data_IF_560877569026
#
_entry.id   IF_560877569026
#
_cell.length_a   1.000
_cell.length_b   1.000
_cell.length_c   1.000
_cell.angle_alpha   90.00
_cell.angle_beta   90.00
_cell.angle_gamma   90.00
#
_symmetry.space_group_name_H-M   'P 1'
#
loop_
_entity.id
_entity.type
_entity.pdbx_description
1 polymer ?
#
# COMPACT_ATOMS: atom_id res chain seq x y z
N UNK A 1 -6.35 -21.41 -15.25
CA UNK A 1 -4.76 -20.87 -15.45
C UNK A 1 -4.39 -19.74 -15.71
N UNK A 2 -5.20 -18.54 -15.65
CA UNK A 2 -4.88 -17.83 -16.11
C UNK A 2 -4.39 -16.51 -15.30
N UNK A 3 -4.70 -16.67 -13.67
CA UNK A 3 -4.13 -15.75 -12.63
C UNK A 3 -2.71 -15.78 -12.88
N UNK A 4 -2.24 -17.21 -12.23
CA UNK A 4 -0.17 -17.35 -12.04
C UNK A 4 0.30 -16.76 -12.92
N UNK A 5 -0.53 -17.11 -14.49
CA UNK A 5 0.20 -17.01 -15.62
C UNK A 5 0.23 -15.15 -15.64
N UNK A 6 -0.75 -14.62 -15.56
CA UNK A 6 -0.32 -12.96 -15.11
C UNK A 6 0.30 -12.47 -14.26
N UNK A 7 0.60 -13.26 -12.94
CA UNK A 7 1.39 -13.15 -12.07
C UNK A 7 3.17 -12.87 -12.79
N UNK A 8 2.71 -14.14 -13.12
CA UNK A 8 4.51 -14.45 -13.97
C UNK A 8 4.88 -13.35 -14.51
N UNK A 9 4.09 -12.86 -15.57
CA UNK A 9 4.58 -12.28 -16.61
C UNK A 9 4.38 -11.07 -15.76
N UNK A 10 3.74 -10.08 -14.79
CA UNK A 10 4.00 -9.24 -13.91
C UNK A 10 5.67 -9.11 -13.63
N UNK A 11 5.67 -10.29 -12.69
CA UNK A 11 6.86 -10.35 -12.20
C UNK A 11 7.70 -10.13 -12.99
N UNK A 12 8.28 -10.80 -13.87
CA UNK A 12 9.11 -10.80 -15.14
C UNK A 12 9.65 -9.29 -15.78
N UNK A 13 8.23 -8.84 -16.03
CA UNK A 13 7.84 -7.02 -16.36
C UNK A 13 8.46 -6.27 -14.93
N UNK A 14 7.96 -6.46 -13.66
CA UNK A 14 8.89 -5.59 -12.65
C UNK A 14 10.43 -5.91 -12.97
N UNK A 15 11.06 -6.94 -12.59
CA UNK A 15 12.50 -7.28 -12.60
C UNK A 15 13.04 -6.48 -13.89
N UNK A 16 12.44 -6.52 -15.27
CA UNK A 16 12.74 -5.96 -16.61
C UNK A 16 12.77 -4.26 -15.89
N UNK A 17 11.90 -3.43 -15.44
CA UNK A 17 12.00 -2.23 -15.07
C UNK A 17 13.28 -2.15 -14.28
N UNK A 18 13.40 -2.81 -13.29
CA UNK A 18 14.96 -2.53 -12.58
C UNK A 18 15.97 -3.07 -12.72
N UNK A 19 16.27 -3.71 -14.10
CA UNK A 19 17.69 -4.08 -14.96
C UNK A 19 17.55 -2.97 -15.63
N UNK A 20 18.49 -2.33 -16.19
CA UNK A 20 18.73 -1.18 -16.95
C UNK A 20 19.05 -1.68 -18.44
N UNK A 21 18.13 -2.50 -19.28
CA UNK A 21 17.60 -3.19 -20.11
C UNK A 21 17.02 -1.91 -21.21
N UNK A 22 17.54 -1.73 -22.35
CA UNK A 22 16.96 -0.78 -22.95
C UNK A 22 15.83 -0.20 -23.31
N UNK A 23 15.12 0.70 -23.47
CA UNK A 23 13.45 1.29 -23.27
C UNK A 23 12.93 0.44 -24.11
N UNK A 24 12.86 -0.33 -25.22
CA UNK A 24 11.79 -0.79 -26.65
C UNK A 24 11.39 -2.39 -25.85
N UNK A 25 12.61 -3.06 -25.24
CA UNK A 25 12.29 -4.23 -24.74
C UNK A 25 11.90 -4.17 -23.34
N UNK A 26 11.53 -3.65 -22.50
CA UNK A 26 11.13 -3.22 -21.60
C UNK A 26 9.17 -3.03 -21.19
N UNK A 27 9.30 -2.04 -22.51
CA UNK A 27 7.38 -1.42 -22.54
C UNK A 27 6.45 -2.47 -23.23
N UNK A 28 7.10 -3.33 -24.17
CA UNK A 28 6.43 -4.40 -24.66
C UNK A 28 5.75 -5.58 -23.67
N UNK A 29 7.14 -5.63 -22.96
CA UNK A 29 6.75 -6.85 -21.35
C UNK A 29 5.98 -6.41 -20.55
N UNK A 30 5.66 -4.92 -20.53
CA UNK A 30 4.50 -4.17 -19.14
C UNK A 30 3.24 -4.54 -20.15
N UNK A 31 3.16 -4.15 -21.55
CA UNK A 31 1.95 -3.85 -22.30
C UNK A 31 1.48 -5.32 -22.18
N UNK A 32 2.37 -6.21 -21.97
CA UNK A 32 1.75 -7.82 -22.50
C UNK A 32 1.46 -8.08 -21.21
N UNK A 33 2.38 -7.67 -19.71
CA UNK A 33 1.90 -7.78 -18.39
C UNK A 33 0.38 -7.17 -18.09
N UNK A 34 0.25 -6.14 -18.67
CA UNK A 34 -0.99 -5.12 -18.84
C UNK A 34 -2.35 -6.10 -19.07
N UNK A 35 -2.10 -6.44 -20.28
CA UNK A 35 -3.71 -6.88 -21.24
C UNK A 35 -3.64 -8.59 -20.59
N UNK A 36 -2.52 -9.36 -20.29
CA UNK A 36 -2.78 -10.84 -19.39
C UNK A 36 -2.97 -10.27 -17.80
N UNK A 37 -2.87 -9.32 -17.22
CA UNK A 37 -3.66 -9.17 -16.24
C UNK A 37 -5.13 -8.39 -16.13
N UNK A 38 -5.74 -7.87 -16.71
CA UNK A 38 -6.76 -7.45 -17.44
C UNK A 38 -8.06 -8.54 -17.74
N UNK A 39 -7.27 -9.81 -18.76
CA UNK A 39 -7.38 -10.75 -18.97
C UNK A 39 -8.08 -11.41 -17.80
N UNK A 40 -7.09 -11.52 -17.02
CA UNK A 40 -6.97 -12.16 -15.96
C UNK A 40 -8.29 -12.32 -14.89
N UNK A 41 -8.35 -10.73 -14.54
CA UNK A 41 -9.71 -9.78 -14.21
C UNK A 41 -10.54 -10.02 -14.43
N UNK A 42 -11.16 -10.06 -16.02
CA UNK A 42 -12.52 -10.12 -16.48
C UNK A 42 -12.97 -11.79 -16.14
N UNK A 43 -11.87 -12.72 -16.06
CA UNK A 43 -12.37 -13.79 -15.44
C UNK A 43 -12.83 -13.79 -14.13
N UNK A 44 -11.83 -12.96 -12.94
CA UNK A 44 -12.25 -13.01 -11.58
C UNK A 44 -12.60 -11.61 -11.08
N UNK A 45 -13.30 -11.04 -11.90
CA UNK A 45 -13.43 -9.13 -11.20
C UNK A 45 -13.40 -8.95 -9.36
N UNK A 46 -13.54 -10.12 -8.96
CA UNK A 46 -13.46 -10.20 -7.19
C UNK A 46 -12.05 -9.90 -6.93
N UNK A 47 -11.27 -10.03 -7.98
CA UNK A 47 -9.83 -10.27 -7.48
C UNK A 47 -8.70 -8.92 -7.23
N UNK A 48 -9.09 -8.69 -5.70
CA UNK A 48 -8.38 -7.52 -5.41
C UNK A 48 -6.96 -7.27 -5.31
N UNK A 49 -6.32 -8.09 -5.67
CA UNK A 49 -4.60 -8.30 -5.84
C UNK A 49 -4.62 -7.67 -7.55
N UNK A 50 -5.35 -8.54 -8.44
CA UNK A 50 -5.56 -8.05 -9.79
C UNK A 50 -5.49 -6.40 -9.78
N UNK A 51 -6.39 -6.12 -9.75
CA UNK A 51 -7.04 -4.77 -9.78
C UNK A 51 -6.18 -3.83 -9.20
N UNK A 52 -5.11 -4.04 -7.84
CA UNK A 52 -3.86 -3.44 -7.69
C UNK A 52 -2.63 -3.59 -8.37
N UNK A 53 -2.62 -4.57 -9.38
CA UNK A 53 -1.48 -5.18 -10.36
C UNK A 53 -2.17 -3.76 -11.63
N UNK A 54 -3.05 -4.01 -12.07
CA UNK A 54 -3.19 -2.97 -12.96
C UNK A 54 -3.05 -1.76 -12.95
N UNK A 55 -3.17 -1.18 -11.78
CA UNK A 55 -2.87 0.13 -11.12
C UNK A 55 -1.67 0.24 -11.07
N UNK A 56 -0.97 -0.82 -10.72
CA UNK A 56 0.70 -0.49 -10.38
C UNK A 56 1.38 -0.40 -11.72
N UNK A 57 1.28 -1.23 -12.47
CA UNK A 57 1.32 -1.02 -14.05
C UNK A 57 1.12 -0.17 -14.54
N UNK A 58 0.28 0.32 -14.75
CA UNK A 58 -0.55 1.93 -15.45
C UNK A 58 0.24 2.84 -14.73
N UNK A 59 0.51 2.96 -13.95
CA UNK A 59 1.14 4.27 -13.14
C UNK A 59 2.65 3.84 -13.29
N UNK A 60 2.86 3.00 -13.55
CA UNK A 60 4.89 2.97 -13.73
C UNK A 60 4.94 2.93 -15.46
N UNK A 61 3.51 2.58 -16.30
CA UNK A 61 4.03 2.80 -17.43
C UNK A 61 3.67 4.14 -18.45
N UNK A 62 2.69 4.58 -18.06
CA UNK A 62 2.31 5.95 -18.21
C UNK A 62 2.37 7.23 -17.86
N UNK A 63 2.51 6.78 -15.69
CA UNK A 63 2.89 7.79 -15.01
C UNK A 63 2.08 7.73 -13.86
N UNK A 64 1.63 8.99 -13.24
CA UNK A 64 0.43 9.08 -12.57
C UNK A 64 -0.87 9.54 -13.51
N UNK A 65 -1.80 8.91 -12.71
CA UNK A 65 -2.99 9.55 -13.79
C UNK A 65 -4.36 9.40 -12.60
N UNK A 66 -4.94 10.51 -12.34
CA UNK A 66 -6.73 10.51 -11.37
C UNK A 66 -7.40 9.18 -11.65
N UNK A 67 -7.81 9.04 -13.16
CA UNK A 67 -8.68 7.90 -13.74
C UNK A 67 -8.10 6.53 -12.92
N UNK A 68 -6.66 6.44 -13.24
CA UNK A 68 -6.52 5.05 -12.54
C UNK A 68 -6.89 4.84 -11.07
N UNK A 69 -6.89 5.74 -10.55
CA UNK A 69 -7.51 5.76 -8.65
C UNK A 69 -8.86 5.27 -8.64
N UNK A 70 -9.93 4.73 -9.38
CA UNK A 70 -10.35 3.96 -9.41
C UNK A 70 -9.93 2.60 -9.59
N UNK A 71 -8.80 1.76 -10.00
CA UNK A 71 -8.54 1.00 -9.78
C UNK A 71 -8.37 -0.10 -8.47
N UNK A 72 -7.39 1.37 -7.84
CA UNK A 72 -7.30 1.19 -6.41
C UNK A 72 -8.27 1.31 -5.41
N UNK A 73 -8.96 1.45 -5.85
CA UNK A 73 -10.23 1.57 -5.19
C UNK A 73 -11.21 0.96 -5.33
N UNK A 74 -11.44 -0.03 -6.22
CA UNK A 74 -11.89 -1.56 -6.56
C UNK A 74 -10.83 -2.30 -6.15
N UNK A 75 -10.05 -2.30 -5.92
CA UNK A 75 -8.48 -3.23 -4.68
C UNK A 75 -9.37 -3.04 -3.41
N UNK A 76 -9.40 -2.34 -2.86
CA UNK A 76 -10.07 -2.15 -1.70
C UNK A 76 -11.30 -2.55 -1.75
N UNK A 77 -12.34 -2.36 -2.64
CA UNK A 77 -13.63 -2.81 -2.32
C UNK A 77 -13.62 -4.52 -2.64
N UNK A 78 -13.26 -5.17 -3.51
CA UNK A 78 -12.89 -6.54 -3.70
C UNK A 78 -12.12 -7.74 -2.79
N UNK A 79 -10.99 -6.69 -1.81
CA UNK A 79 -10.91 -7.75 -0.55
C UNK A 79 -9.94 -6.93 0.43
N UNK A 80 -10.48 -6.42 1.09
CA UNK A 80 -9.88 -5.38 2.63
C UNK A 80 -8.75 -6.13 3.49
N UNK A 81 -8.20 -5.81 3.85
CA UNK A 81 -7.43 -6.48 4.85
C UNK A 81 -6.64 -7.85 4.60
N UNK A 82 -6.24 -8.18 3.12
CA UNK A 82 -5.46 -8.86 2.96
C UNK A 82 -3.61 -8.76 3.39
N UNK A 83 -3.62 -9.27 4.34
CA UNK A 83 -2.34 -8.69 4.92
C UNK A 83 -1.01 -8.83 3.83
N UNK A 84 -1.06 -10.01 3.00
CA UNK A 84 -0.04 -9.97 1.86
C UNK A 84 0.09 -8.22 0.91
N UNK A 85 -1.20 -8.19 0.62
CA UNK A 85 -1.70 -7.32 -0.39
C UNK A 85 -1.59 -6.08 0.12
N UNK A 86 -2.13 -5.66 1.37
CA UNK A 86 -2.26 -4.57 2.23
C UNK A 86 -0.67 -3.89 2.41
N UNK A 87 1.12 -4.93 2.86
CA UNK A 87 2.24 -4.19 2.38
C UNK A 87 2.40 -3.12 1.85
N UNK A 88 1.85 -3.89 0.52
CA UNK A 88 1.86 -2.85 -0.73
C UNK A 88 0.96 -2.16 -1.71
N UNK A 89 -0.33 -2.37 -1.05
CA UNK A 89 -1.36 -1.26 -1.11
C UNK A 89 -1.35 -0.47 -0.02
N UNK A 90 -1.25 -0.34 1.00
CA UNK A 90 -1.31 0.57 1.79
C UNK A 90 -0.19 1.33 1.90
N UNK A 91 0.67 1.33 1.04
CA UNK A 91 2.25 2.25 0.90
C UNK A 91 1.74 2.94 -0.47
N UNK A 92 1.27 1.91 -1.50
CA UNK A 92 0.97 2.86 -2.84
C UNK A 92 -0.47 3.89 -2.63
N UNK A 93 -1.46 3.70 -2.00
CA UNK A 93 -2.48 4.17 -1.28
C UNK A 93 -2.36 5.33 -0.50
N UNK A 94 -1.39 5.29 0.21
CA UNK A 94 -0.96 6.56 1.38
C UNK A 94 -0.51 7.78 0.39
N UNK A 95 0.95 7.16 -0.58
CA UNK A 95 1.39 8.32 -1.97
C UNK A 95 0.19 8.85 -2.34
N UNK A 96 -0.86 8.63 -2.82
CA UNK A 96 -1.84 9.22 -3.36
C UNK A 96 -3.48 9.55 -2.87
N UNK A 97 -3.28 9.30 -1.81
CA UNK A 97 -4.04 9.86 -0.43
C UNK A 97 -4.92 10.63 -0.07
N UNK A 98 -4.43 12.15 -0.78
CA UNK A 98 -4.99 13.61 -0.69
C UNK A 98 -5.91 13.24 -1.89
N UNK A 99 -5.76 12.34 -3.02
CA UNK A 99 -6.86 12.37 -4.59
C UNK A 99 -8.53 11.23 -3.97
N UNK A 100 -7.97 10.26 -3.33
CA UNK A 100 -8.78 8.96 -3.24
C UNK A 100 -10.35 10.02 -2.82
N UNK A 101 -11.31 9.34 -3.09
CA UNK A 101 -12.47 9.60 -2.49
C UNK A 101 -12.22 9.60 -0.34
N UNK A 102 -13.34 9.91 0.03
CA UNK A 102 -13.28 9.87 1.67
C UNK A 102 -13.32 8.57 1.87
N UNK A 103 -14.11 7.42 0.82
CA UNK A 103 -14.99 5.87 1.46
C UNK A 103 -13.28 5.32 1.25
N UNK A 104 -12.86 5.89 0.14
CA UNK A 104 -11.67 4.70 -0.43
C UNK A 104 -10.13 5.35 0.89
N UNK A 105 -10.31 6.61 1.31
CA UNK A 105 -9.56 7.61 2.10
C UNK A 105 -9.21 6.48 3.52
N UNK A 106 -10.96 6.41 3.68
CA UNK A 106 -10.96 5.53 4.93
C UNK A 106 -10.96 4.38 4.88
N UNK A 107 -10.78 3.78 3.69
CA UNK A 107 -10.84 2.52 3.93
C UNK A 107 -9.04 2.00 3.85
N UNK A 108 -8.22 2.98 3.25
CA UNK A 108 -6.58 2.86 3.70
C UNK A 108 -6.12 2.98 5.10
N UNK A 109 -7.11 3.71 5.81
CA UNK A 109 -6.80 4.43 7.05
C UNK A 109 -6.87 3.06 7.92
N UNK A 110 -8.17 2.40 7.67
CA UNK A 110 -8.32 1.12 8.55
C UNK A 110 -7.76 0.28 8.25
N UNK A 111 -7.19 -0.42 7.06
CA UNK A 111 -6.27 -1.54 6.56
C UNK A 111 -5.13 -0.68 6.80
N UNK A 112 -4.29 0.41 7.32
CA UNK A 112 -3.30 0.59 7.77
C UNK A 112 -3.39 0.43 9.96
N UNK A 113 -4.26 0.42 10.51
CA UNK A 113 -4.51 -0.24 11.91
C UNK A 113 -4.68 -1.37 11.85
N UNK A 114 -5.47 -2.09 10.38
CA UNK A 114 -5.27 -3.46 10.48
C UNK A 114 -3.58 -3.89 10.48
N UNK A 115 -2.99 -3.28 10.10
CA UNK A 115 -2.01 -3.99 9.31
C UNK A 115 -0.91 -3.34 11.31
N UNK A 116 -0.91 -2.55 11.76
CA UNK A 116 -0.19 -2.42 12.77
C UNK A 116 -0.97 -3.65 13.61
N UNK A 117 -2.06 -4.39 14.10
CA UNK A 117 -2.80 -5.32 14.93
C UNK A 117 -2.50 -6.37 14.51
N UNK A 118 -2.14 -6.77 13.41
CA UNK A 118 -1.51 -7.82 12.66
C UNK A 118 0.12 -7.92 12.73
N UNK A 119 0.74 -6.95 13.11
CA UNK A 119 2.36 -7.48 13.30
C UNK A 119 2.94 -6.59 12.49
N UNK A 120 2.73 -6.24 10.96
CA UNK A 120 3.70 -5.15 9.87
C UNK A 120 4.20 -4.50 10.43
N UNK A 121 4.42 -4.42 11.56
CA UNK A 121 4.95 -2.91 12.29
C UNK A 121 6.37 -2.53 11.66
N UNK A 122 7.24 -2.86 10.55
CA UNK A 122 8.06 -2.37 9.70
C UNK A 122 7.75 -1.36 8.68
N UNK A 123 6.77 -2.09 7.85
CA UNK A 123 6.17 -1.59 6.98
C UNK A 123 5.14 -0.42 7.70
N UNK A 124 4.13 -0.78 8.44
CA UNK A 124 3.55 0.51 9.04
C UNK A 124 4.12 1.63 9.49
N UNK A 125 5.65 1.30 10.26
CA UNK A 125 6.65 2.69 10.65
C UNK A 125 7.10 3.21 9.07
N UNK A 126 7.50 2.39 8.04
CA UNK A 126 7.53 3.21 6.90
C UNK A 126 6.54 3.87 6.28
N UNK A 127 5.39 3.53 6.35
CA UNK A 127 4.28 4.56 5.51
C UNK A 127 3.96 5.31 6.59
N UNK A 128 4.07 5.20 8.10
CA UNK A 128 4.12 6.68 9.02
C UNK A 128 5.26 7.72 8.60
N UNK A 129 6.34 7.35 8.09
CA UNK A 129 7.25 8.35 7.83
C UNK A 129 7.34 8.89 6.76
N UNK A 130 6.93 7.85 5.27
CA UNK A 130 6.25 8.80 4.25
C UNK A 130 5.53 9.58 4.07
N UNK A 131 4.28 9.75 4.76
CA UNK A 131 2.80 10.14 4.69
C UNK A 131 3.32 11.39 5.21
N UNK A 132 2.26 12.60 4.43
CA UNK A 132 2.58 13.89 4.66
C UNK A 132 1.47 14.22 6.17
N UNK A 133 2.34 15.18 6.84
CA UNK A 133 1.58 15.62 8.40
C UNK A 133 0.20 15.39 8.39
N UNK A 134 -0.78 16.13 7.83
CA UNK A 134 -2.46 15.85 7.95
C UNK A 134 -2.74 14.54 7.73
N UNK A 135 -1.94 13.34 7.18
CA UNK A 135 -2.36 12.42 7.23
C UNK A 135 -1.91 11.09 8.32
N UNK A 136 -0.64 11.58 8.56
CA UNK A 136 -0.07 11.40 9.86
C UNK A 136 -0.81 11.04 10.98
N UNK A 137 -1.34 12.64 11.33
CA UNK A 137 -2.58 12.50 12.46
C UNK A 137 -3.41 11.91 12.51
N UNK A 138 -4.23 11.51 11.13
CA UNK A 138 -5.49 10.53 11.04
C UNK A 138 -4.88 9.36 10.99
N UNK A 139 -4.01 9.22 10.84
CA UNK A 139 -3.26 7.22 10.78
C UNK A 139 -3.11 7.02 12.09
N UNK A 140 -2.82 7.78 12.96
CA UNK A 140 -2.52 7.69 14.44
C UNK A 140 -3.91 7.68 15.33
N UNK A 141 -4.72 8.63 14.63
CA UNK A 141 -6.10 8.45 15.71
C UNK A 141 -6.43 7.48 15.62
N UNK A 142 -6.56 6.21 14.13
CA UNK A 142 -7.15 5.22 13.72
C UNK A 142 -6.58 4.08 14.79
N UNK A 143 -5.56 4.51 15.12
CA UNK A 143 -4.63 3.39 16.16
C UNK A 143 -5.67 3.05 17.72
N UNK A 144 -6.49 4.32 17.85
CA UNK A 144 -7.29 3.81 19.29
C UNK A 144 -7.59 2.43 19.28
N UNK A 145 -8.43 2.00 18.21
CA UNK A 145 -8.86 0.30 18.07
C UNK A 145 -8.14 -0.56 18.41
N UNK A 146 -7.02 -0.56 18.31
CA UNK A 146 -5.77 -1.36 17.65
C UNK A 146 -5.23 -1.60 18.86
N UNK A 147 -4.73 -3.08 19.08
CA UNK A 147 -4.40 -3.50 20.35
C UNK A 147 -3.28 -2.56 21.15
N UNK A 148 -3.12 -2.73 22.62
CA UNK A 148 -2.13 -1.82 23.03
C UNK A 148 -0.62 -2.94 23.13
N UNK A 149 -0.34 -3.68 22.87
CA UNK A 149 0.60 -4.51 22.70
C UNK A 149 1.45 -3.91 20.98
N UNK A 150 0.66 -4.51 20.09
CA UNK A 150 0.75 -3.76 18.93
C UNK A 150 1.08 -2.25 18.65
N UNK A 151 0.19 -1.60 19.21
CA UNK A 151 0.94 -0.26 19.19
C UNK A 151 1.79 0.24 19.93
N UNK A 152 2.51 -0.41 21.19
CA UNK A 152 3.55 0.04 22.24
C UNK A 152 4.51 -0.26 21.03
N UNK A 153 4.55 -1.21 20.16
CA UNK A 153 5.89 -2.05 19.34
C UNK A 153 5.91 -1.39 18.05
N UNK A 154 4.24 -0.98 17.93
CA UNK A 154 5.00 0.49 16.66
C UNK A 154 5.72 1.68 17.34
N UNK A 155 5.11 2.08 18.31
CA UNK A 155 5.77 3.40 19.26
C UNK A 155 7.27 3.22 19.75
N UNK A 156 8.08 1.87 19.88
CA UNK A 156 9.64 1.65 20.27
C UNK A 156 9.87 1.48 18.72
N UNK A 157 9.58 1.11 17.71
CA UNK A 157 10.16 0.91 16.47
C UNK A 157 10.21 2.18 15.42
N UNK A 158 9.35 3.02 15.86
CA UNK A 158 9.03 4.97 15.56
C UNK A 158 10.26 5.12 16.43
N UNK A 159 10.39 5.16 17.79
CA UNK A 159 11.54 5.80 18.65
C UNK A 159 12.93 5.58 18.53
N UNK A 160 13.41 4.21 18.39
CA UNK A 160 14.45 3.61 17.71
C UNK A 160 14.87 4.39 16.01
N UNK A 161 13.76 4.76 15.47
CA UNK A 161 14.32 5.85 14.44
C UNK A 161 14.69 7.09 14.75
N UNK A 162 14.27 7.41 16.02
CA UNK A 162 14.45 8.89 16.44
C UNK A 162 13.06 9.90 16.15
N UNK A 163 12.03 9.10 15.92
CA UNK A 163 10.78 9.84 15.42
C UNK A 163 9.58 9.65 16.52
N UNK A 164 9.56 10.63 17.64
CA UNK A 164 8.59 11.33 18.63
C UNK A 164 7.61 11.18 17.71
N UNK A 165 6.08 10.60 18.11
CA UNK A 165 5.00 10.92 17.53
C UNK A 165 4.05 9.96 18.83
N UNK A 166 2.92 10.76 19.13
CA UNK A 166 1.88 10.49 19.76
C UNK A 166 1.26 9.50 19.86
N UNK A 167 1.38 8.24 20.36
CA UNK A 167 0.49 7.20 19.62
C UNK A 167 -0.86 6.91 20.78
N UNK A 168 -2.25 6.45 20.61
CA UNK A 168 -3.09 6.62 21.85
C UNK A 168 -2.76 5.50 22.60
N UNK A 169 -2.93 5.94 23.40
CA UNK A 169 -3.26 4.59 24.71
C UNK A 169 -1.82 4.34 25.19
N UNK A 170 -0.38 5.06 24.59
CA UNK A 170 0.48 4.80 24.62
C UNK A 170 1.30 6.17 25.33
N UNK A 171 1.39 5.87 26.77
CA UNK A 171 2.81 7.06 27.48
C UNK A 171 3.27 8.10 26.67
N UNK A 172 3.29 8.90 26.83
CA UNK A 172 4.33 9.88 25.53
C UNK A 172 5.48 10.34 27.14
N UNK A 173 6.60 9.45 26.43
CA UNK A 173 8.05 9.57 27.22
C UNK A 173 8.35 10.84 26.79
N UNK A 174 8.33 12.55 27.41
CA UNK A 174 8.55 13.67 26.96
C UNK A 174 10.14 13.84 27.48
N UNK A 175 10.69 13.53 27.97
CA UNK A 175 11.95 13.51 28.40
C UNK A 175 13.65 13.20 27.72
N UNK A 176 13.73 14.88 27.23
CA UNK A 176 14.79 15.18 26.14
C UNK A 176 16.23 15.09 27.27
N UNK A 177 16.28 14.29 27.77
CA UNK A 177 17.80 14.75 29.12
C UNK A 177 17.88 13.13 30.01
N UNK A 178 17.89 12.03 29.42
CA UNK A 178 18.59 10.79 30.40
C UNK A 178 19.77 10.18 29.39
#
# INVERSE_FOLDING_TARGET
MTRAEALVRLRIAEGAMTSKTGPESGDELIASAERSVIRALTLNPSDSFLWLMVYSVRTIQYGFDLENLRLLAQSYAMGPYEGWISLRRNRSALAVLSMLSESTKSAVISEFAAMVDTDFIENTALNLRGVGWQYRERLLAALVSVDVVSRQKLYRRLKADGITVSVPGIPFDERPWR
#
